data_IF_105769342234
#
_entry.id   IF_105769342234
#
_cell.length_a   1.000
_cell.length_b   1.000
_cell.length_c   1.000
_cell.angle_alpha   90.00
_cell.angle_beta   90.00
_cell.angle_gamma   90.00
#
_symmetry.space_group_name_H-M   'P 1'
#
loop_
_entity.id
_entity.type
_entity.pdbx_description
1 polymer ?
#
# COMPACT_ATOMS: atom_id res chain seq x y z
N UNK A 1 -8.02 -11.14 6.74
CA UNK A 1 -8.58 -11.69 5.43
C UNK A 1 -8.01 -12.48 4.80
N UNK A 2 -8.09 -13.07 4.20
CA UNK A 2 -7.13 -14.16 3.52
C UNK A 2 -7.52 -13.66 1.56
N UNK A 3 -6.69 -13.10 0.82
CA UNK A 3 -6.78 -12.69 -0.57
C UNK A 3 -5.80 -13.79 -1.52
N UNK A 4 -6.41 -13.85 -2.70
CA UNK A 4 -5.26 -14.93 -2.88
C UNK A 4 -4.01 -14.23 -4.00
N UNK A 5 -2.77 -14.90 -3.17
CA UNK A 5 -1.87 -13.82 -3.52
C UNK A 5 -1.67 -13.60 -5.25
N UNK A 6 -1.85 -14.85 -6.23
CA UNK A 6 -2.08 -14.21 -7.64
C UNK A 6 -3.22 -13.40 -8.30
N UNK A 7 -4.04 -13.40 -7.66
CA UNK A 7 -5.10 -12.34 -8.07
C UNK A 7 -4.60 -10.75 -7.45
N UNK A 8 -4.20 -10.78 -6.31
CA UNK A 8 -3.18 -9.24 -5.64
C UNK A 8 -2.68 -8.84 -6.50
N UNK A 9 -1.64 -9.93 -7.17
CA UNK A 9 -0.47 -10.11 -8.06
C UNK A 9 -0.94 -9.29 -9.35
N UNK A 10 -2.16 -9.45 -9.94
CA UNK A 10 -2.80 -9.49 -11.29
C UNK A 10 -3.38 -8.35 -11.28
N UNK A 11 -4.08 -7.90 -9.83
CA UNK A 11 -4.61 -6.33 -9.91
C UNK A 11 -3.27 -5.42 -10.10
N UNK A 12 -2.68 -5.61 -9.16
CA UNK A 12 -1.78 -4.64 -9.19
C UNK A 12 -1.04 -4.61 -10.19
N UNK A 13 -0.72 -5.90 -10.94
CA UNK A 13 -0.48 -5.52 -12.49
C UNK A 13 -0.87 -4.85 -13.31
N UNK A 14 -1.99 -4.94 -13.43
CA UNK A 14 -3.05 -3.70 -14.35
C UNK A 14 -3.00 -2.17 -14.19
N UNK A 15 -2.40 -2.06 -12.99
CA UNK A 15 -2.36 -0.79 -13.11
C UNK A 15 -0.64 -0.19 -13.31
N UNK A 16 -0.03 -0.93 -13.79
CA UNK A 16 1.34 -0.49 -15.05
C UNK A 16 0.97 0.31 -15.35
N UNK A 17 1.57 1.73 -15.82
CA UNK A 17 1.17 2.76 -16.75
C UNK A 17 0.45 3.68 -16.33
N UNK A 18 -0.13 3.58 -14.87
CA UNK A 18 -0.69 4.40 -14.37
C UNK A 18 0.08 5.76 -13.86
N UNK A 19 -0.35 7.39 -14.23
CA UNK A 19 0.46 7.82 -14.22
C UNK A 19 0.44 7.89 -12.58
N UNK A 20 1.84 8.76 -11.72
CA UNK A 20 1.82 9.09 -11.00
C UNK A 20 0.81 10.40 -10.30
N UNK A 21 -0.41 10.41 -9.49
CA UNK A 21 -1.06 11.89 -9.31
C UNK A 21 -0.79 11.53 -7.67
N UNK A 22 -0.79 12.30 -6.71
CA UNK A 22 -0.91 12.72 -5.39
C UNK A 22 -2.15 12.45 -4.84
N UNK A 23 -2.03 11.57 -3.54
CA UNK A 23 -3.38 10.83 -3.57
C UNK A 23 -4.34 10.20 -4.50
N UNK A 24 -4.25 9.95 -5.62
CA UNK A 24 -4.98 9.23 -6.28
C UNK A 24 -5.13 8.38 -6.23
N UNK A 25 -6.31 7.40 -6.89
CA UNK A 25 -6.37 5.86 -6.65
C UNK A 25 -7.39 5.64 -8.08
N UNK A 26 -6.97 6.08 -9.38
CA UNK A 26 -7.60 5.77 -10.24
C UNK A 26 -6.83 4.82 -11.34
N UNK A 27 -6.77 3.58 -11.34
CA UNK A 27 -6.55 2.86 -12.52
C UNK A 27 -6.34 3.17 -13.83
N UNK A 28 -5.22 3.50 -14.35
CA UNK A 28 -4.89 3.73 -15.84
C UNK A 28 -5.08 5.63 -15.75
N UNK A 29 -5.85 6.54 -14.83
CA UNK A 29 -5.65 7.96 -14.23
C UNK A 29 -4.31 8.71 -13.58
N UNK A 30 -4.92 7.52 -12.55
CA UNK A 30 -3.50 8.93 -11.53
C UNK A 30 -3.63 7.87 -10.26
N UNK A 31 -2.66 7.47 -9.61
CA UNK A 31 -2.02 7.06 -8.40
C UNK A 31 -0.82 7.29 -7.45
N UNK A 32 -0.94 6.90 -6.78
CA UNK A 32 0.15 7.28 -5.71
C UNK A 32 0.53 5.86 -5.22
N UNK A 33 1.78 5.21 -4.11
CA UNK A 33 2.44 4.38 -3.60
C UNK A 33 0.49 3.81 -3.01
N UNK A 34 -0.16 4.79 -2.05
CA UNK A 34 -0.94 4.26 -1.29
C UNK A 34 -2.30 4.10 -2.09
N UNK A 35 -2.29 4.89 -2.45
CA UNK A 35 -3.62 4.80 -3.77
C UNK A 35 -3.72 3.41 -4.67
N UNK A 36 -2.88 3.01 -5.09
CA UNK A 36 -2.19 1.87 -5.95
C UNK A 36 -2.58 0.88 -4.89
N UNK A 37 -2.54 0.58 -3.77
CA UNK A 37 -2.52 -0.49 -2.60
C UNK A 37 -4.08 -0.42 -2.33
N UNK A 38 -4.58 1.02 -2.15
CA UNK A 38 -6.19 1.17 -2.05
C UNK A 38 -6.85 0.23 -3.44
N UNK A 39 -6.26 0.83 -4.45
CA UNK A 39 -6.85 0.11 -5.59
C UNK A 39 -7.09 -1.20 -5.74
N UNK A 40 -5.94 -1.89 -5.24
CA UNK A 40 -5.85 -3.49 -5.52
C UNK A 40 -6.80 -3.91 -3.97
N UNK A 41 -6.80 -3.34 -3.14
CA UNK A 41 -7.62 -3.84 -1.77
C UNK A 41 -9.23 -3.70 -2.26
N UNK A 42 -9.38 -2.43 -3.21
CA UNK A 42 -10.84 -2.48 -3.62
C UNK A 42 -11.48 -4.02 -4.74
N UNK A 43 -10.72 -4.15 -5.40
CA UNK A 43 -10.42 -5.53 -6.13
C UNK A 43 -10.77 -6.30 -5.56
N UNK A 44 -9.68 -7.01 -4.92
CA UNK A 44 -9.52 -8.09 -4.79
C UNK A 44 -10.12 -8.45 -2.70
N UNK A 45 -10.21 -7.58 -1.94
CA UNK A 45 -10.85 -7.71 -1.01
C UNK A 45 -12.44 -7.25 -0.96
N UNK A 46 -12.45 -5.89 -1.18
CA UNK A 46 -14.21 -5.13 -1.22
C UNK A 46 -13.89 -3.89 -1.06
N UNK A 47 -14.66 -3.10 -0.03
CA UNK A 47 -14.77 -1.91 0.28
C UNK A 47 -13.88 -1.43 1.15
N UNK A 48 -13.24 -0.45 1.13
CA UNK A 48 -12.05 0.10 2.19
C UNK A 48 -12.86 -0.20 3.49
N UNK A 49 -11.90 -0.60 4.51
CA UNK A 49 -12.89 -0.60 5.69
C UNK A 49 -13.08 1.30 6.35
N UNK A 50 -11.73 1.73 6.23
CA UNK A 50 -12.14 2.94 6.57
C UNK A 50 -11.59 4.06 5.71
N UNK A 51 -12.09 5.13 6.01
CA UNK A 51 -11.43 6.64 5.23
C UNK A 51 -9.96 6.68 5.19
N UNK A 52 -9.17 7.15 4.38
CA UNK A 52 -7.85 7.70 4.62
C UNK A 52 -7.99 8.95 4.61
N UNK A 53 -7.36 9.51 5.75
CA UNK A 53 -7.45 11.26 5.82
C UNK A 53 -6.50 11.57 4.47
N UNK A 54 -6.68 13.02 3.83
CA UNK A 54 -5.92 13.86 3.01
C UNK A 54 -4.60 13.83 3.99
N UNK A 55 -3.80 13.22 3.09
CA UNK A 55 -1.93 13.70 3.28
C UNK A 55 -1.23 14.25 2.02
N UNK A 56 0.03 14.63 2.32
CA UNK A 56 0.98 15.11 1.54
C UNK A 56 2.10 14.00 0.70
N UNK A 57 2.80 14.37 -0.05
CA UNK A 57 4.14 13.60 -0.27
C UNK A 57 5.03 13.47 1.08
N UNK A 58 5.35 14.11 2.12
CA UNK A 58 5.68 14.20 3.42
C UNK A 58 5.50 14.13 4.48
N UNK A 59 3.72 13.67 4.16
CA UNK A 59 3.16 12.86 5.67
C UNK A 59 4.36 11.50 5.86
N UNK A 60 4.30 11.64 7.58
CA UNK A 60 4.64 11.09 8.33
C UNK A 60 6.15 10.98 8.21
N UNK A 61 6.41 11.78 7.58
CA UNK A 61 8.18 12.37 7.61
C UNK A 61 8.61 12.84 8.90
N UNK A 62 7.55 14.24 8.90
CA UNK A 62 7.75 14.99 10.44
C UNK A 62 7.20 14.85 11.53
N UNK A 63 6.20 13.34 11.96
CA UNK A 63 5.91 13.28 12.90
C UNK A 63 6.79 11.74 14.12
N UNK A 64 6.65 11.45 14.69
CA UNK A 64 7.16 10.60 15.20
C UNK A 64 6.41 8.87 15.52
N UNK A 65 5.03 9.29 14.34
CA UNK A 65 4.02 8.51 14.92
C UNK A 65 4.02 7.32 13.52
N UNK A 66 4.26 5.80 13.20
CA UNK A 66 4.45 5.28 12.45
C UNK A 66 3.01 4.98 11.61
N UNK A 67 2.83 6.42 10.89
CA UNK A 67 0.92 6.55 10.61
C UNK A 67 0.86 5.20 9.17
N UNK A 68 1.58 4.96 8.49
CA UNK A 68 1.07 4.20 7.72
C UNK A 68 1.54 2.73 8.41
N UNK A 69 2.71 2.20 8.67
CA UNK A 69 2.38 0.85 9.61
C UNK A 69 1.57 0.67 10.54
N UNK A 70 0.75 1.48 11.41
CA UNK A 70 -0.16 1.21 12.37
C UNK A 70 -1.79 1.25 11.46
N UNK A 71 -1.81 1.89 10.05
CA UNK A 71 -2.83 1.32 9.56
C UNK A 71 -3.05 0.43 8.93
N UNK A 72 -1.75 -0.42 7.88
CA UNK A 72 -1.69 -1.41 7.58
C UNK A 72 -1.98 -2.53 9.19
N UNK A 73 -1.48 -2.69 9.98
CA UNK A 73 -1.44 -3.16 10.77
C UNK A 73 -3.36 -3.61 11.54
N UNK A 74 -3.73 -2.37 11.47
CA UNK A 74 -5.45 -2.35 11.79
C UNK A 74 -6.00 -2.98 10.51
N UNK A 75 -5.42 -3.27 9.34
CA UNK A 75 -5.82 -4.22 8.19
C UNK A 75 -6.10 -5.35 7.81
N UNK A 76 -4.91 -5.41 8.23
CA UNK A 76 -3.69 -6.95 7.49
C UNK A 76 -2.67 -7.34 8.86
N UNK A 77 -2.62 -8.52 8.35
CA UNK A 77 -2.18 -9.73 9.31
C UNK A 77 -0.04 -9.58 8.89
N UNK A 78 0.19 -8.60 10.30
CA UNK A 78 1.62 -8.48 10.12
C UNK A 78 2.53 -10.18 9.97
N UNK A 79 3.35 -10.04 9.16
CA UNK A 79 4.83 -11.04 8.89
C UNK A 79 5.91 -10.20 8.89
N UNK A 80 6.92 -11.22 9.56
CA UNK A 80 8.42 -10.98 8.80
C UNK A 80 8.64 -10.94 7.35
N UNK A 81 10.13 -10.08 7.46
CA UNK A 81 10.45 -9.51 5.83
C UNK A 81 10.89 -11.36 5.56
N UNK A 82 11.29 -12.31 6.41
CA UNK A 82 11.43 -13.67 5.74
C UNK A 82 9.83 -14.66 5.45
N UNK A 83 9.11 -14.08 6.11
CA UNK A 83 8.04 -15.00 5.70
C UNK A 83 7.01 -14.56 4.62
N UNK A 84 7.10 -13.22 4.08
CA UNK A 84 6.64 -12.53 3.06
C UNK A 84 6.81 -12.91 1.97
N UNK A 85 5.76 -13.00 1.49
CA UNK A 85 5.81 -14.10 -0.27
C UNK A 85 5.02 -13.22 -1.38
N UNK A 86 4.73 -14.26 -2.30
CA UNK A 86 4.04 -13.12 -3.54
C UNK A 86 2.83 -12.58 -2.64
N UNK A 87 2.86 -11.23 -3.09
CA UNK A 87 1.32 -10.78 -3.13
C UNK A 87 1.24 -10.16 -1.40
N UNK A 88 2.11 -10.53 -0.96
CA UNK A 88 2.34 -9.14 0.32
C UNK A 88 2.73 -8.04 0.18
N UNK A 89 1.70 -6.92 1.31
CA UNK A 89 2.31 -5.40 0.87
C UNK A 89 3.70 -4.66 2.06
N UNK A 90 4.58 -4.65 0.99
CA UNK A 90 5.75 -3.71 1.57
C UNK A 90 6.01 -2.59 2.50
N UNK A 91 6.27 -2.35 3.24
CA UNK A 91 6.14 -0.96 3.71
C UNK A 91 8.07 -0.54 3.80
N UNK A 92 8.20 0.55 3.22
CA UNK A 92 9.51 0.62 3.37
C UNK A 92 9.80 2.05 3.89
N UNK A 93 11.35 1.77 4.53
CA UNK A 93 11.71 3.10 5.17
C UNK A 93 12.71 3.64 3.90
N UNK A 94 12.82 4.87 4.10
CA UNK A 94 13.60 5.92 2.82
C UNK A 94 15.19 6.03 3.37
N UNK A 95 14.90 5.83 5.38
CA UNK A 95 15.83 5.98 5.53
C UNK A 95 16.13 5.38 6.75
N UNK A 96 17.17 5.04 7.46
CA UNK A 96 17.20 3.91 8.82
C UNK A 96 16.65 4.08 9.82
N UNK A 97 16.19 5.32 10.34
CA UNK A 97 15.86 6.01 11.58
C UNK A 97 14.59 6.71 10.85
N UNK A 98 14.15 6.73 9.30
CA UNK A 98 12.59 7.39 9.69
C UNK A 98 11.99 6.50 9.76
N UNK A 99 10.38 7.38 9.74
CA UNK A 99 9.45 6.32 9.77
C UNK A 99 8.93 5.69 8.33
N UNK A 100 8.18 4.18 8.36
CA UNK A 100 7.74 3.91 6.85
C UNK A 100 6.78 5.08 6.36
N UNK A 101 6.82 5.03 4.72
CA UNK A 101 6.50 6.10 4.05
C UNK A 101 6.27 5.21 2.67
N UNK A 102 6.53 4.42 2.17
CA UNK A 102 6.11 4.16 1.04
C UNK A 102 5.45 2.53 1.21
N UNK A 103 4.98 2.64 -0.13
CA UNK A 103 4.53 0.97 0.19
C UNK A 103 4.74 0.43 -1.33
N UNK A 104 4.69 -1.09 -1.21
CA UNK A 104 4.89 -1.88 -2.78
C UNK A 104 3.59 -3.11 -2.09
N UNK A 105 3.66 -4.06 -3.55
CA UNK A 105 3.82 -5.47 -3.48
C UNK A 105 4.68 -6.06 -3.84
N UNK A 106 4.74 -7.19 -3.28
CA UNK A 106 5.70 -8.21 -4.04
C UNK A 106 4.71 -9.33 -4.88
N UNK A 107 5.22 -9.51 -6.04
CA UNK A 107 5.10 -9.83 -7.26
C UNK A 107 5.86 -11.39 -7.42
N UNK A 108 6.92 -11.50 -7.16
CA UNK A 108 7.50 -13.31 -6.97
C UNK A 108 7.95 -13.46 -5.41
#
# INVERSE_FOLDING_TARGET
MNADPARVIAVARSWLGTPYHDQASLRGVGCDCLGLARGVWRDVVGPEPSPIPAYSRDWGETGPREVLAEGARRMMIEVSPAEAGPGALVLFRMKPRAIAKHVGILTA
#
